data_IF_283125270939
#
_entry.id   IF_283125270939
#
_cell.length_a   1.000
_cell.length_b   1.000
_cell.length_c   1.000
_cell.angle_alpha   90.00
_cell.angle_beta   90.00
_cell.angle_gamma   90.00
#
_symmetry.space_group_name_H-M   'P 1'
#
loop_
_entity.id
_entity.type
_entity.pdbx_description
1 polymer ?
#
# COMPACT_ATOMS: atom_id res chain seq x y z
N UNK A 1 -20.19 1.99 16.50
CA UNK A 1 -18.87 1.03 16.54
C UNK A 1 -18.78 1.02 15.17
N UNK A 2 -19.20 1.51 13.80
CA UNK A 2 -18.93 0.97 12.66
C UNK A 2 -17.86 2.49 12.67
N UNK A 3 -18.21 3.93 13.20
CA UNK A 3 -17.20 4.93 12.84
C UNK A 3 -15.80 4.96 13.28
N UNK A 4 -15.81 3.81 13.83
CA UNK A 4 -14.15 3.89 14.68
C UNK A 4 -13.79 2.78 14.46
N UNK A 5 -14.11 1.62 13.57
CA UNK A 5 -13.47 0.64 13.11
C UNK A 5 -12.89 0.69 11.84
N UNK A 6 -13.09 1.46 10.91
CA UNK A 6 -12.33 2.24 9.93
C UNK A 6 -10.91 2.74 10.43
N UNK A 7 -10.64 3.48 11.02
CA UNK A 7 -9.74 4.06 11.73
C UNK A 7 -9.14 3.16 12.51
N UNK A 8 -9.52 1.79 13.25
CA UNK A 8 -8.83 1.06 13.64
C UNK A 8 -7.64 0.39 12.79
N UNK A 9 -8.59 -0.27 11.89
CA UNK A 9 -8.03 -1.06 10.60
C UNK A 9 -6.79 -0.31 9.70
N UNK A 10 -7.30 1.06 9.91
CA UNK A 10 -6.25 1.98 8.83
C UNK A 10 -5.40 1.88 10.10
N UNK A 11 -5.11 2.17 11.27
CA UNK A 11 -3.89 2.38 11.96
C UNK A 11 -3.38 1.18 12.08
N UNK A 12 -4.26 -0.09 12.45
CA UNK A 12 -3.37 -1.39 12.01
C UNK A 12 -2.71 -1.89 11.03
N UNK A 13 -2.97 -1.39 9.96
CA UNK A 13 -2.41 -1.41 8.55
C UNK A 13 -1.61 -0.51 8.77
N UNK A 14 -1.74 0.43 9.22
CA UNK A 14 0.46 1.49 9.10
C UNK A 14 1.39 0.55 10.03
N UNK A 15 1.04 0.17 11.23
CA UNK A 15 1.85 -0.75 11.79
C UNK A 15 2.07 -2.29 11.45
N UNK A 16 1.68 -2.64 10.72
CA UNK A 16 1.91 -3.73 9.90
C UNK A 16 2.43 -3.67 8.83
N UNK A 17 2.39 -2.64 7.95
CA UNK A 17 3.31 -2.48 7.15
C UNK A 17 4.77 -2.09 7.73
N UNK A 18 4.96 -0.89 9.10
CA UNK A 18 5.77 -0.65 9.50
C UNK A 18 6.77 -1.83 9.77
N UNK A 19 6.38 -2.63 10.30
CA UNK A 19 6.87 -3.80 10.54
C UNK A 19 7.04 -4.83 9.74
N UNK A 20 6.28 -5.02 8.50
CA UNK A 20 6.85 -5.47 7.33
C UNK A 20 7.96 -4.88 6.86
N UNK A 21 8.09 -3.41 6.64
CA UNK A 21 9.47 -3.41 6.13
C UNK A 21 10.55 -2.92 7.00
N UNK A 22 10.38 -3.19 8.47
CA UNK A 22 11.41 -3.71 8.98
C UNK A 22 12.40 -4.79 9.08
N UNK A 23 11.05 -6.11 9.21
CA UNK A 23 11.33 -7.58 8.89
C UNK A 23 12.23 -7.40 7.07
N UNK A 24 11.80 -6.90 6.29
CA UNK A 24 12.06 -6.81 5.08
C UNK A 24 13.58 -6.17 4.48
N UNK A 25 13.70 -5.49 5.54
CA UNK A 25 15.16 -4.81 5.58
C UNK A 25 16.20 -5.57 6.19
N UNK A 26 15.48 -6.69 7.56
CA UNK A 26 16.66 -7.79 8.40
C UNK A 26 16.48 -8.44 7.45
N UNK A 27 15.55 -9.38 6.50
CA UNK A 27 15.79 -10.86 5.90
C UNK A 27 16.40 -10.38 4.70
N UNK A 28 16.44 -9.29 3.80
CA UNK A 28 17.45 -8.82 2.83
C UNK A 28 18.36 -8.56 2.91
N UNK A 29 19.08 -8.35 4.42
CA UNK A 29 20.79 -8.28 4.71
C UNK A 29 21.16 -9.39 4.44
N UNK A 30 20.43 -10.76 4.63
CA UNK A 30 20.90 -11.94 4.53
C UNK A 30 21.13 -12.47 3.24
N UNK A 31 21.33 -11.51 2.26
CA UNK A 31 21.30 -12.11 0.78
C UNK A 31 20.13 -12.22 0.06
N UNK A 32 19.16 -12.05 0.43
CA UNK A 32 17.93 -12.09 0.56
C UNK A 32 17.54 -11.01 -1.24
N UNK A 33 17.21 -11.71 -2.11
CA UNK A 33 16.87 -10.43 -3.66
C UNK A 33 15.54 -10.25 -2.80
N UNK A 34 15.40 -8.89 -3.65
CA UNK A 34 13.69 -8.31 -3.55
C UNK A 34 12.79 -8.79 -4.29
N UNK A 35 13.26 -9.99 -5.39
CA UNK A 35 12.17 -10.50 -6.28
C UNK A 35 11.46 -11.71 -5.53
N UNK A 36 12.76 -12.50 -4.92
CA UNK A 36 12.48 -13.71 -4.48
C UNK A 36 11.53 -13.55 -3.02
N UNK A 37 11.71 -12.21 -2.48
CA UNK A 37 11.20 -11.84 -1.40
C UNK A 37 9.63 -11.46 -1.60
N UNK A 38 9.39 -11.13 -2.78
CA UNK A 38 8.15 -10.89 -3.00
C UNK A 38 7.15 -12.14 -3.44
N UNK A 39 7.94 -13.17 -4.39
CA UNK A 39 7.52 -14.19 -4.41
C UNK A 39 6.85 -15.20 -3.49
N UNK A 40 7.53 -15.10 -2.40
CA UNK A 40 7.43 -15.65 -1.11
C UNK A 40 6.22 -15.26 -0.36
N UNK A 41 6.02 -14.44 -0.14
CA UNK A 41 5.33 -13.07 0.80
C UNK A 41 3.90 -13.49 -0.48
N UNK A 42 4.35 -13.18 -1.85
CA UNK A 42 3.04 -13.19 -2.62
C UNK A 42 2.29 -14.78 -2.93
N UNK A 43 2.84 -15.82 -2.71
CA UNK A 43 2.28 -16.93 -2.61
C UNK A 43 1.65 -17.43 -1.38
N UNK A 44 2.01 -16.46 0.05
CA UNK A 44 1.58 -16.55 1.70
C UNK A 44 0.21 -15.61 1.52
N UNK A 45 0.37 -14.64 0.40
CA UNK A 45 -0.49 -14.01 0.89
C UNK A 45 -2.17 -14.26 -0.63
N UNK A 46 -1.82 -15.06 -1.55
CA UNK A 46 -2.32 -15.74 -2.02
C UNK A 46 -2.96 -16.65 -1.22
N UNK A 47 -2.57 -17.66 -0.95
CA UNK A 47 -2.96 -18.62 0.22
C UNK A 47 -3.74 -17.89 1.17
N UNK A 48 -3.92 -17.06 1.81
CA UNK A 48 -4.20 -16.18 3.04
C UNK A 48 -5.94 -15.69 2.65
N UNK A 49 -5.96 -14.98 1.15
CA UNK A 49 -6.83 -14.38 1.05
C UNK A 49 -7.65 -15.52 0.25
N UNK A 50 -7.02 -16.70 -0.54
CA UNK A 50 -8.52 -17.86 -0.80
C UNK A 50 -8.88 -18.45 0.18
N UNK A 51 -8.35 -18.35 1.20
CA UNK A 51 -9.11 -19.34 2.56
C UNK A 51 -9.93 -18.35 2.70
N UNK A 52 -9.47 -17.37 3.01
CA UNK A 52 -10.44 -15.69 3.50
C UNK A 52 -11.64 -15.77 2.84
N UNK A 53 -11.60 -15.45 1.19
CA UNK A 53 -12.47 -15.76 0.46
C UNK A 53 -13.61 -16.39 0.18
N UNK A 54 -13.07 -17.49 0.34
CA UNK A 54 -14.25 -19.28 0.32
C UNK A 54 -14.61 -19.08 1.63
N UNK A 55 -13.91 -18.81 2.53
CA UNK A 55 -14.85 -18.92 3.89
C UNK A 55 -15.63 -18.37 3.82
N UNK A 56 -15.66 -16.57 3.72
CA UNK A 56 -16.70 -16.03 3.71
C UNK A 56 -17.47 -15.59 2.41
N UNK A 57 -17.67 -16.49 1.55
CA UNK A 57 -18.59 -16.71 0.12
C UNK A 57 -17.89 -15.44 -0.93
N UNK A 58 -16.93 -14.52 -0.07
CA UNK A 58 -17.02 -13.10 -1.30
C UNK A 58 -15.94 -13.51 -2.75
N UNK A 59 -16.28 -14.51 -2.92
CA UNK A 59 -15.16 -15.39 -4.84
C UNK A 59 -16.51 -15.07 -5.44
N UNK A 60 -18.04 -15.84 -4.97
CA UNK A 60 -18.31 -16.13 -6.13
C UNK A 60 -19.03 -15.18 -6.82
N UNK A 61 -19.04 -13.96 -6.78
CA UNK A 61 -19.66 -13.00 -7.75
C UNK A 61 -18.55 -11.97 -8.12
N UNK A 62 -17.22 -12.04 -8.05
CA UNK A 62 -16.26 -11.21 -8.65
C UNK A 62 -15.36 -11.40 -9.79
N UNK A 63 -15.38 -12.55 -9.91
CA UNK A 63 -15.40 -13.42 -10.99
C UNK A 63 -16.06 -12.49 -12.25
N UNK A 64 -17.33 -13.52 -11.72
CA UNK A 64 -18.44 -12.46 -12.90
C UNK A 64 -18.77 -11.47 -13.48
N UNK A 65 -18.78 -10.67 -12.16
CA UNK A 65 -18.28 -9.01 -12.38
C UNK A 65 -17.14 -8.82 -12.95
N UNK A 66 -16.42 -9.08 -12.76
CA UNK A 66 -14.71 -8.32 -13.87
C UNK A 66 -14.86 -9.09 -15.07
N UNK A 67 -15.23 -10.40 -15.36
CA UNK A 67 -15.44 -10.65 -17.05
C UNK A 67 -16.48 -10.18 -17.77
N UNK A 68 -17.47 -9.86 -16.89
CA UNK A 68 -18.80 -9.03 -17.56
C UNK A 68 -18.76 -7.21 -17.93
N UNK A 69 -17.74 -6.97 -17.15
CA UNK A 69 -17.69 -5.69 -17.43
C UNK A 69 -16.06 -5.09 -17.85
N UNK A 70 -16.15 -4.44 -19.13
CA UNK A 70 -14.53 -4.59 -19.55
C UNK A 70 -13.92 -3.41 -18.65
N UNK A 71 -14.60 -2.18 -18.20
CA UNK A 71 -13.99 -1.18 -17.84
C UNK A 71 -13.37 -1.92 -16.40
N UNK A 72 -14.54 -2.53 -15.61
CA UNK A 72 -14.20 -2.88 -14.51
C UNK A 72 -12.84 -3.90 -14.45
N UNK A 73 -12.78 -4.94 -15.42
CA UNK A 73 -11.48 -5.85 -15.99
C UNK A 73 -10.04 -4.83 -15.78
N UNK A 74 -10.41 -3.57 -16.33
CA UNK A 74 -9.38 -2.86 -17.00
C UNK A 74 -8.67 -2.14 -15.51
N UNK A 75 -9.76 -1.32 -14.62
CA UNK A 75 -9.18 -0.73 -13.41
C UNK A 75 -8.54 -2.26 -12.65
N UNK A 76 -8.98 -3.40 -12.34
CA UNK A 76 -8.34 -4.57 -11.34
C UNK A 76 -7.34 -4.82 -12.54
N UNK A 77 -7.07 -4.73 -13.12
CA UNK A 77 -5.31 -5.31 -13.72
C UNK A 77 -4.67 -3.57 -13.95
N UNK A 78 -4.90 -2.47 -13.49
CA UNK A 78 -4.34 -1.79 -13.49
C UNK A 78 -3.90 -1.40 -12.44
N UNK A 79 -4.86 -1.76 -11.12
CA UNK A 79 -4.46 -2.23 -9.43
C UNK A 79 -3.90 -3.21 -9.24
N UNK A 80 -3.89 -4.27 -10.40
CA UNK A 80 -2.73 -5.20 -10.24
C UNK A 80 -1.68 -4.65 -10.05
N UNK A 81 -0.71 -4.05 -11.05
CA UNK A 81 0.22 -3.58 -12.25
C UNK A 81 0.50 -2.53 -11.08
N UNK A 82 -0.15 -1.68 -10.78
CA UNK A 82 0.20 -0.37 -9.40
C UNK A 82 0.77 -1.63 -8.40
N UNK A 83 0.04 -2.11 -7.65
CA UNK A 83 0.56 -3.31 -6.50
C UNK A 83 2.00 -3.72 -6.43
N UNK A 84 1.73 -4.41 -7.77
CA UNK A 84 2.77 -5.86 -8.04
C UNK A 84 4.03 -4.56 -8.36
N UNK A 85 4.11 -3.38 -8.95
CA UNK A 85 5.35 -2.25 -9.41
C UNK A 85 5.75 -1.58 -8.12
N UNK A 86 4.60 -1.36 -7.04
CA UNK A 86 4.77 -0.76 -5.69
C UNK A 86 5.54 -1.82 -4.81
N UNK A 87 5.26 -2.62 -4.38
CA UNK A 87 5.87 -3.46 -4.24
C UNK A 87 7.60 -3.86 -4.16
N UNK A 88 7.49 -4.16 -5.73
CA UNK A 88 9.02 -4.42 -5.95
C UNK A 88 9.99 -3.14 -5.96
N UNK A 89 9.57 -1.81 -6.21
CA UNK A 89 10.50 -0.73 -6.18
C UNK A 89 10.46 0.00 -4.78
N UNK A 90 9.25 -0.33 -3.75
CA UNK A 90 10.19 -0.26 -2.12
C UNK A 90 10.74 -1.47 -2.00
N UNK A 91 10.50 -2.99 -1.80
CA UNK A 91 11.70 -3.69 -1.44
C UNK A 91 13.17 -3.52 -2.63
N UNK A 92 13.42 -3.00 -3.32
CA UNK A 92 14.55 -2.61 -4.53
C UNK A 92 14.85 -1.47 -3.30
N UNK A 93 14.05 -0.44 -3.19
CA UNK A 93 14.47 1.13 -2.54
C UNK A 93 14.91 0.39 -0.90
N UNK A 94 14.54 -0.39 -0.55
CA UNK A 94 14.79 -0.81 1.28
C UNK A 94 15.68 -1.81 0.72
N UNK A 95 16.23 -2.58 0.00
CA UNK A 95 17.67 -2.65 -0.49
C UNK A 95 18.98 -2.52 -0.63
N UNK A 96 18.41 -0.98 -1.32
CA UNK A 96 19.23 -0.31 -1.95
C UNK A 96 19.62 0.99 -0.89
N UNK A 97 18.81 1.37 0.43
CA UNK A 97 18.93 1.71 1.62
C UNK A 97 18.96 1.50 2.60
N UNK A 98 17.95 1.48 3.51
CA UNK A 98 16.89 1.18 4.44
C UNK A 98 15.79 1.30 5.14
N UNK A 99 14.57 0.40 5.34
CA UNK A 99 13.42 0.52 5.67
C UNK A 99 12.98 1.99 6.57
N UNK A 100 13.59 2.50 7.55
CA UNK A 100 13.68 3.72 7.63
C UNK A 100 13.66 4.95 6.88
N UNK A 101 14.36 5.02 5.85
CA UNK A 101 14.88 5.89 5.25
C UNK A 101 13.88 5.87 3.90
N UNK A 102 13.75 4.28 3.52
CA UNK A 102 12.45 5.18 2.20
C UNK A 102 11.19 5.01 3.03
N UNK A 103 10.40 4.37 3.89
CA UNK A 103 8.92 4.00 4.53
C UNK A 103 9.13 5.73 4.73
N UNK A 104 10.55 6.80 5.15
CA UNK A 104 9.85 8.19 5.32
C UNK A 104 9.38 9.20 4.21
N UNK A 105 9.78 8.35 3.03
CA UNK A 105 9.54 8.88 1.55
C UNK A 105 8.56 8.35 1.49
N UNK A 106 8.50 7.17 1.35
CA UNK A 106 6.87 6.32 0.86
C UNK A 106 5.63 7.20 1.52
N UNK A 107 5.74 7.46 2.63
CA UNK A 107 4.82 8.18 3.35
C UNK A 107 4.36 9.47 2.82
N UNK A 108 4.54 9.58 1.67
CA UNK A 108 4.02 10.79 0.84
C UNK A 108 3.13 10.41 0.05
N UNK A 109 3.01 9.32 -0.71
CA UNK A 109 1.37 8.30 -1.23
C UNK A 109 0.56 8.95 -1.03
N UNK A 110 -0.24 9.69 0.29
CA UNK A 110 -1.38 10.41 0.78
C UNK A 110 -1.73 11.17 -0.13
N UNK A 111 -0.39 12.07 -0.38
CA UNK A 111 -0.19 13.24 -1.41
C UNK A 111 -1.07 12.89 -2.50
N UNK A 112 -0.40 12.05 -3.14
CA UNK A 112 -0.68 11.33 -4.67
C UNK A 112 -2.14 10.68 -4.78
N UNK A 113 -2.33 10.13 -3.78
CA UNK A 113 -4.02 9.48 -3.35
C UNK A 113 -4.52 10.62 -3.82
N UNK A 114 -4.63 11.65 -2.79
CA UNK A 114 -5.92 12.53 -2.87
C UNK A 114 -5.89 13.26 -4.31
N UNK A 115 -4.57 13.76 -4.93
CA UNK A 115 -4.19 13.93 -6.63
C UNK A 115 -5.41 13.09 -7.48
N UNK A 116 -5.19 11.64 -7.31
CA UNK A 116 -5.72 10.64 -8.23
C UNK A 116 -7.42 10.69 -7.93
N UNK A 117 -7.50 10.29 -6.31
CA UNK A 117 -8.85 10.48 -6.00
C UNK A 117 -9.71 11.79 -6.51
N UNK A 118 -9.11 12.77 -6.40
CA UNK A 118 -9.55 14.21 -7.36
C UNK A 118 -9.67 14.10 -8.78
N UNK A 119 -9.08 13.45 -9.39
CA UNK A 119 -8.49 12.94 -10.84
C UNK A 119 -9.65 11.86 -11.24
N UNK A 120 -9.28 11.16 -10.74
CA UNK A 120 -10.77 9.71 -10.56
C UNK A 120 -12.27 9.58 -10.30
N UNK A 121 -12.02 10.26 -9.31
CA UNK A 121 -13.56 9.96 -8.44
C UNK A 121 -13.70 11.33 -8.80
N UNK A 122 -13.15 12.26 -8.89
CA UNK A 122 -14.39 13.60 -9.52
C UNK A 122 -14.60 14.23 -7.84
N UNK A 123 -14.35 13.89 -6.56
CA UNK A 123 -14.79 14.46 -5.49
C UNK A 123 -13.87 15.08 -4.88
N UNK A 124 -13.85 16.36 -4.67
CA UNK A 124 -12.75 16.96 -3.52
C UNK A 124 -12.95 16.51 -1.79
N UNK A 125 -12.59 15.78 -1.53
CA UNK A 125 -12.51 15.69 -0.13
C UNK A 125 -11.13 16.13 1.07
N UNK A 126 -10.82 17.34 -0.14
CA UNK A 126 -9.57 18.43 0.31
C UNK A 126 -10.90 19.34 1.67
N UNK A 127 -11.00 18.85 2.97
CA UNK A 127 -10.98 19.72 3.90
C UNK A 127 -9.89 20.37 4.69
N UNK A 128 -9.68 21.71 4.78
CA UNK A 128 -8.64 22.39 5.78
C UNK A 128 -7.63 21.60 6.81
N UNK A 129 -8.48 20.41 7.39
CA UNK A 129 -7.90 19.35 8.21
C UNK A 129 -7.14 18.84 7.42
N UNK A 130 -7.52 18.03 6.25
CA UNK A 130 -6.68 16.87 5.18
C UNK A 130 -5.65 17.58 5.17
N UNK A 131 -5.58 19.16 4.34
CA UNK A 131 -4.86 20.06 3.91
C UNK A 131 -3.26 20.63 4.61
N UNK A 132 -3.95 21.07 5.97
CA UNK A 132 -2.90 20.74 7.15
C UNK A 132 -2.34 20.12 7.64
N UNK A 133 -2.92 18.67 8.04
CA UNK A 133 -2.86 17.33 7.82
C UNK A 133 -1.36 16.87 6.88
N UNK A 134 -1.76 17.06 5.67
CA UNK A 134 -0.73 16.83 4.44
C UNK A 134 0.70 17.41 4.67
N UNK A 135 0.42 18.88 5.02
CA UNK A 135 1.12 20.00 4.72
C UNK A 135 2.33 19.40 6.35
N UNK A 136 1.71 19.00 7.18
CA UNK A 136 2.75 18.60 8.12
C UNK A 136 3.30 16.94 7.77
N UNK A 137 2.95 16.11 6.97
CA UNK A 137 3.52 14.90 6.29
C UNK A 137 4.10 15.63 5.76
N UNK A 138 4.22 16.68 4.90
CA UNK A 138 5.39 16.85 3.26
C UNK A 138 6.54 17.62 4.47
N UNK A 139 6.35 18.16 6.03
CA UNK A 139 7.15 18.90 6.59
C UNK A 139 8.04 18.38 7.47
N UNK A 140 7.61 17.27 8.15
CA UNK A 140 8.13 15.84 8.62
C UNK A 140 9.28 15.25 7.31
N UNK A 141 8.77 15.14 6.20
CA UNK A 141 9.56 14.37 5.27
C UNK A 141 11.07 15.56 4.54
N UNK A 142 10.66 16.99 4.87
CA UNK A 142 11.86 17.51 4.78
C UNK A 142 12.28 17.95 6.01
N UNK A 143 12.19 17.59 6.79
CA UNK A 143 13.32 17.76 8.47
C UNK A 143 13.79 16.67 8.32
N UNK A 144 13.66 15.45 7.38
CA UNK A 144 14.50 14.02 8.01
C UNK A 144 15.46 13.95 7.01
N UNK A 145 14.95 14.42 5.52
CA UNK A 145 16.02 14.78 4.42
C UNK A 145 16.98 15.71 4.80
N UNK A 146 16.50 16.53 5.47
CA UNK A 146 17.72 17.75 5.49
C UNK A 146 18.60 17.25 6.72
N UNK A 147 18.64 16.64 7.93
CA UNK A 147 18.90 16.01 9.25
C UNK A 147 20.17 14.53 8.61
N UNK A 148 19.52 14.11 7.80
CA UNK A 148 20.02 12.70 7.37
C UNK A 148 21.25 12.47 6.04
#
# INVERSE_FOLDING_TARGET
>A
MAGSLWFICAVSTAIMWGYSYALSDKVMRNEITPIFLMIVTGIIYLGFSLVIGLATNQLKDGFNLMFSNRSLFLEIMIISACYVAGTFLIYVAINLKNATAVNLIEISYPLFTMIFAYWILKEVQINIGTAIGGAFILFGIVIMYLKG
#
